data_IF_258130905553
#
_entry.id   IF_258130905553
#
_cell.length_a   1.000
_cell.length_b   1.000
_cell.length_c   1.000
_cell.angle_alpha   90.00
_cell.angle_beta   90.00
_cell.angle_gamma   90.00
#
_symmetry.space_group_name_H-M   'P 1'
#
loop_
_entity.id
_entity.type
_entity.pdbx_description
1 polymer ?
#
# COMPACT_ATOMS: atom_id res chain seq x y z
N UNK A 1 0.70 7.52 4.42
CA UNK A 1 0.26 7.42 3.20
C UNK A 1 -0.06 8.55 3.25
N UNK A 2 0.27 10.06 2.99
CA UNK A 2 0.05 11.68 3.23
C UNK A 2 -0.36 12.33 1.90
N UNK A 3 -1.40 12.15 0.79
CA UNK A 3 -2.23 12.53 0.32
C UNK A 3 -2.66 11.63 -0.61
N UNK A 4 -3.60 10.94 -0.59
CA UNK A 4 -4.45 9.78 -1.47
C UNK A 4 -5.19 10.70 -2.45
N UNK A 5 -5.15 10.68 -3.91
CA UNK A 5 -5.59 11.68 -4.51
C UNK A 5 -6.32 10.61 -5.68
N UNK A 6 -6.57 9.27 -5.21
CA UNK A 6 -7.18 8.64 -5.83
C UNK A 6 -8.92 8.54 -5.83
N UNK A 7 -10.01 7.68 -6.48
CA UNK A 7 -11.50 8.17 -6.13
C UNK A 7 -11.84 8.16 -4.57
N UNK A 8 -12.75 9.14 -4.27
CA UNK A 8 -13.36 8.91 -2.71
C UNK A 8 -13.64 7.61 -2.60
N UNK A 9 -14.29 6.80 -3.24
CA UNK A 9 -15.18 6.22 -3.25
C UNK A 9 -14.31 4.75 -2.75
N UNK A 10 -13.03 4.75 -2.60
CA UNK A 10 -12.46 3.68 -2.81
C UNK A 10 -11.96 3.54 -1.04
N UNK A 11 -11.70 4.78 -0.61
CA UNK A 11 -11.69 5.69 1.00
C UNK A 11 -10.14 4.83 1.37
N UNK A 12 -9.65 4.55 2.78
CA UNK A 12 -8.19 4.31 2.86
C UNK A 12 -8.51 2.15 2.65
N UNK A 13 -7.55 2.37 1.67
CA UNK A 13 -6.97 1.00 1.46
C UNK A 13 -6.09 0.24 2.44
N UNK A 14 -5.13 0.86 2.70
CA UNK A 14 -4.08 -0.21 3.95
C UNK A 14 -5.32 -0.26 5.15
N UNK A 15 -4.52 -1.46 6.08
CA UNK A 15 -4.89 -1.90 7.40
C UNK A 15 -3.70 -1.50 8.56
N UNK A 16 -4.34 -1.38 9.49
CA UNK A 16 -3.01 -1.17 10.87
C UNK A 16 -2.21 -2.88 10.41
N UNK A 17 -0.81 -2.44 10.50
CA UNK A 17 -0.20 -4.16 10.15
C UNK A 17 0.11 -5.01 9.01
N UNK A 18 -0.66 -4.14 7.82
CA UNK A 18 -0.62 -4.96 6.30
C UNK A 18 0.35 -4.84 6.41
N UNK A 19 1.50 -6.31 5.58
CA UNK A 19 2.71 -6.49 5.05
C UNK A 19 2.15 -6.69 3.43
N UNK A 20 3.15 -5.89 3.25
CA UNK A 20 3.48 -5.69 1.74
C UNK A 20 4.42 -6.91 1.09
N UNK A 21 4.56 -8.07 0.72
CA UNK A 21 4.75 -9.39 0.39
C UNK A 21 5.22 -9.14 -1.44
N UNK A 22 4.54 -8.68 -1.83
CA UNK A 22 4.88 -8.09 -3.12
C UNK A 22 4.96 -7.12 -3.84
N UNK A 23 5.58 -6.38 -5.04
CA UNK A 23 5.64 -5.22 -5.94
C UNK A 23 5.77 -5.66 -7.28
N UNK A 24 4.02 -5.79 -8.04
CA UNK A 24 4.55 -6.16 -8.91
C UNK A 24 5.07 -7.24 -9.53
N UNK A 25 4.54 -8.25 -8.56
CA UNK A 25 4.88 -10.14 -8.34
C UNK A 25 6.53 -9.96 -8.19
N UNK A 26 7.39 -9.06 -7.92
CA UNK A 26 8.36 -9.31 -7.71
C UNK A 26 8.33 -9.35 -5.50
N UNK A 27 9.17 -9.92 -5.03
CA UNK A 27 9.15 -10.44 -2.97
C UNK A 27 10.10 -9.57 -2.75
N UNK A 28 10.09 -8.79 -2.04
CA UNK A 28 10.99 -7.88 -1.37
C UNK A 28 11.62 -8.68 -0.60
N UNK A 29 12.29 -8.45 -0.04
CA UNK A 29 13.58 -8.91 1.43
C UNK A 29 13.12 -7.94 2.47
N UNK A 30 13.36 -6.44 2.13
CA UNK A 30 13.23 -5.49 2.85
C UNK A 30 12.28 -4.74 2.60
N UNK A 31 12.66 -3.14 3.31
CA UNK A 31 11.86 -2.18 2.80
C UNK A 31 12.02 -1.22 1.78
N UNK A 32 13.87 -1.34 1.89
CA UNK A 32 14.42 -0.55 1.11
C UNK A 32 14.47 -1.03 -0.35
N UNK A 33 14.38 -2.35 -0.70
CA UNK A 33 14.15 -3.23 -1.65
C UNK A 33 12.55 -2.78 -2.50
N UNK A 34 11.43 -3.03 -1.29
CA UNK A 34 10.16 -2.87 -1.94
C UNK A 34 10.34 -1.22 -2.37
N UNK A 35 10.75 -0.19 -1.30
CA UNK A 35 10.76 1.13 -2.28
C UNK A 35 11.86 1.25 -3.55
N UNK A 36 12.63 0.41 -3.99
CA UNK A 36 13.29 0.62 -5.05
C UNK A 36 12.35 0.25 -5.74
N UNK A 37 12.20 -1.29 -5.84
CA UNK A 37 10.94 -1.87 -6.56
C UNK A 37 9.78 -0.57 -7.25
N UNK A 38 9.20 -0.09 -6.55
CA UNK A 38 8.38 1.17 -6.08
C UNK A 38 8.68 2.34 -7.36
N UNK A 39 9.84 2.80 -6.88
CA UNK A 39 10.42 4.08 -7.30
C UNK A 39 11.47 4.21 -8.45
N UNK A 40 11.67 2.75 -9.45
CA UNK A 40 11.89 2.40 -10.46
C UNK A 40 10.67 1.78 -11.51
N UNK A 41 9.89 1.66 -10.67
CA UNK A 41 8.92 0.97 -11.83
C UNK A 41 8.93 1.98 -13.60
N UNK A 42 8.27 1.39 -14.21
CA UNK A 42 7.81 2.42 -15.69
C UNK A 42 6.99 2.93 -15.41
N UNK A 43 5.98 1.66 -15.10
CA UNK A 43 4.31 1.51 -14.89
C UNK A 43 4.21 3.00 -14.20
N UNK A 44 3.15 3.48 -15.12
CA UNK A 44 2.44 4.37 -14.00
C UNK A 44 1.84 4.17 -12.80
N UNK A 45 0.98 2.98 -12.59
CA UNK A 45 0.69 1.99 -11.87
C UNK A 45 1.04 1.02 -10.95
N UNK A 46 1.63 0.44 -9.74
CA UNK A 46 1.91 -0.50 -9.25
C UNK A 46 1.21 -1.77 -8.63
N UNK A 47 1.40 -2.76 -8.73
CA UNK A 47 0.60 -3.34 -8.21
C UNK A 47 1.08 -3.99 -7.00
N UNK A 48 0.48 -3.94 -5.77
CA UNK A 48 1.23 -4.35 -4.20
C UNK A 48 0.25 -5.57 -3.66
N UNK A 49 0.89 -6.94 -3.72
CA UNK A 49 0.07 -7.80 -2.95
C UNK A 49 0.65 -7.72 -1.54
N UNK A 50 -0.60 -7.90 -0.59
CA UNK A 50 -0.71 -7.46 0.81
C UNK A 50 -1.17 -8.76 1.59
N UNK A 51 0.07 -9.12 2.78
CA UNK A 51 -0.77 -9.84 3.53
C UNK A 51 -1.18 -8.85 4.64
N UNK A 52 -2.48 -9.49 5.06
CA UNK A 52 -3.80 -8.19 5.85
C UNK A 52 -3.78 -9.24 7.32
N UNK A 53 -3.84 -8.83 8.62
CA UNK A 53 -3.67 -9.83 9.66
C UNK A 53 -5.61 -9.19 9.95
N UNK A 54 -6.22 -10.76 9.95
CA UNK A 54 -7.57 -10.68 10.17
C UNK A 54 -8.28 -9.68 10.78
N UNK A 55 -9.69 -9.10 10.56
CA UNK A 55 -9.79 -7.94 11.24
C UNK A 55 -8.98 -7.06 11.90
N UNK A 56 -7.77 -6.67 11.17
CA UNK A 56 -7.00 -5.20 11.94
C UNK A 56 -7.90 -4.19 11.34
N UNK A 57 -7.74 -2.84 11.94
CA UNK A 57 -8.50 -1.94 11.68
C UNK A 57 -7.82 -1.24 10.61
N UNK A 58 -8.61 -0.39 9.81
CA UNK A 58 -8.26 0.51 8.87
C UNK A 58 -6.86 2.22 9.26
N UNK A 59 -6.21 1.97 8.61
CA UNK A 59 -5.34 2.44 8.46
C UNK A 59 -5.54 3.93 7.80
N UNK A 60 -6.09 4.74 8.53
CA UNK A 60 -6.62 6.33 8.64
C UNK A 60 -5.82 6.72 8.00
N UNK A 61 -5.44 8.04 7.34
CA UNK A 61 -4.95 8.98 7.29
C UNK A 61 -5.68 10.26 7.93
N UNK A 62 -4.97 11.16 8.84
CA UNK A 62 -5.22 12.07 9.54
C UNK A 62 -6.84 12.65 9.18
N UNK A 63 -7.74 13.21 9.05
CA UNK A 63 -8.99 13.82 8.64
C UNK A 63 -9.84 13.18 7.76
N UNK A 64 -9.51 11.27 7.53
CA UNK A 64 -10.65 10.54 6.89
C UNK A 64 -11.91 10.86 7.60
N UNK A 65 -12.70 10.83 6.61
CA UNK A 65 -13.93 10.83 7.04
C UNK A 65 -15.00 9.55 5.83
N UNK A 66 -14.03 8.76 5.13
CA UNK A 66 -14.27 7.34 6.01
C UNK A 66 -14.24 6.66 7.44
#
# INVERSE_FOLDING_TARGET
VSQWTGPCQLGCLFNHGDHIVAVNDLQPQDVEEAYFFISRSIRKEVKLTVCRIPHSDIFHVKGCSC
#
